data_IF_262584664272
#
_entry.id   IF_262584664272
#
_cell.length_a   1.000
_cell.length_b   1.000
_cell.length_c   1.000
_cell.angle_alpha   90.00
_cell.angle_beta   90.00
_cell.angle_gamma   90.00
#
_symmetry.space_group_name_H-M   'P 1'
#
loop_
_entity.id
_entity.type
_entity.pdbx_description
1 polymer ?
#
# COMPACT_ATOMS: atom_id res chain seq x y z
N UNK A 1 -75.35 -51.56 -3.94
CA UNK A 1 -74.64 -52.49 -4.81
C UNK A 1 -73.23 -51.87 -5.03
N UNK A 2 -72.25 -52.79 -5.10
CA UNK A 2 -71.18 -52.75 -5.41
C UNK A 2 -70.09 -52.04 -4.67
N UNK A 3 -68.64 -53.06 -3.91
CA UNK A 3 -68.34 -54.17 -4.35
C UNK A 3 -67.52 -53.68 -3.26
N UNK A 4 -67.23 -54.73 -2.24
CA UNK A 4 -66.26 -54.95 -1.13
C UNK A 4 -64.68 -55.33 -1.87
N UNK A 5 -63.59 -55.02 -2.06
CA UNK A 5 -62.84 -55.50 -2.33
C UNK A 5 -61.19 -55.89 -1.38
N UNK A 6 -60.75 -57.09 -1.23
CA UNK A 6 -60.03 -57.19 0.30
C UNK A 6 -58.70 -56.85 -0.79
N UNK A 7 -57.32 -56.18 -0.31
CA UNK A 7 -55.79 -56.84 -0.82
C UNK A 7 -54.95 -56.48 0.63
N UNK A 8 -54.95 -57.39 0.99
CA UNK A 8 -53.69 -57.64 1.88
C UNK A 8 -52.29 -57.61 1.22
N UNK A 9 -51.18 -56.62 1.37
CA UNK A 9 -50.05 -56.73 1.35
C UNK A 9 -49.10 -55.72 2.35
N UNK A 10 -47.69 -57.05 2.45
CA UNK A 10 -47.13 -57.32 3.65
C UNK A 10 -46.32 -56.03 3.89
N UNK A 11 -45.52 -55.76 4.99
CA UNK A 11 -43.97 -54.98 5.64
C UNK A 11 -43.00 -54.44 4.52
N UNK A 12 -42.79 -53.24 5.05
CA UNK A 12 -41.76 -53.20 5.79
C UNK A 12 -41.45 -52.59 6.74
N UNK A 13 -40.99 -52.33 8.19
CA UNK A 13 -40.23 -51.16 8.80
C UNK A 13 -39.11 -51.25 8.21
N UNK A 14 -38.67 -50.36 7.96
CA UNK A 14 -37.41 -49.71 7.46
C UNK A 14 -37.30 -48.67 8.61
N UNK A 15 -36.39 -49.26 10.17
CA UNK A 15 -35.93 -48.22 10.65
C UNK A 15 -35.20 -47.52 10.29
N UNK A 16 -34.99 -46.19 10.36
CA UNK A 16 -33.90 -45.26 10.31
C UNK A 16 -32.50 -45.46 10.86
N UNK A 17 -31.38 -45.70 10.13
CA UNK A 17 -30.03 -46.45 11.09
C UNK A 17 -29.71 -44.28 10.86
N UNK A 18 -29.98 -43.80 12.23
CA UNK A 18 -29.19 -43.17 13.03
C UNK A 18 -28.17 -43.33 12.55
N UNK A 19 -26.85 -42.74 11.93
CA UNK A 19 -25.58 -42.65 11.26
C UNK A 19 -25.44 -41.34 11.93
N UNK A 20 -24.43 -40.88 13.36
CA UNK A 20 -24.05 -40.07 13.93
C UNK A 20 -23.89 -39.02 12.61
N UNK A 21 -23.95 -38.01 11.89
CA UNK A 21 -23.23 -37.09 11.50
C UNK A 21 -21.97 -36.78 12.03
N UNK A 22 -20.75 -37.31 11.02
CA UNK A 22 -19.99 -36.98 11.31
C UNK A 22 -19.78 -35.19 11.31
N UNK A 23 -19.96 -34.77 12.21
CA UNK A 23 -19.54 -33.29 11.93
C UNK A 23 -18.34 -32.91 11.84
N UNK A 24 -17.66 -32.86 10.69
CA UNK A 24 -16.06 -32.28 10.53
C UNK A 24 -16.51 -31.19 11.59
N UNK A 25 -15.13 -31.23 12.06
CA UNK A 25 -14.97 -30.05 12.96
C UNK A 25 -14.55 -28.33 12.18
N UNK A 26 -16.14 -27.57 12.42
CA UNK A 26 -15.52 -26.50 11.96
C UNK A 26 -14.08 -25.74 12.18
N UNK A 27 -13.15 -25.97 11.18
CA UNK A 27 -11.96 -24.83 12.14
C UNK A 27 -12.66 -23.87 12.65
N UNK A 28 -12.45 -23.71 14.09
CA UNK A 28 -11.95 -22.53 14.85
C UNK A 28 -10.87 -21.91 14.37
N UNK A 29 -10.83 -20.86 13.06
CA UNK A 29 -10.21 -19.94 12.89
C UNK A 29 -9.09 -19.23 14.10
N UNK A 30 -8.02 -19.80 14.73
CA UNK A 30 -7.53 -19.60 16.02
C UNK A 30 -7.43 -18.23 15.95
N UNK A 31 -7.95 -17.49 16.60
CA UNK A 31 -7.89 -15.95 16.75
C UNK A 31 -6.00 -15.60 16.98
N UNK A 32 -5.78 -14.98 16.31
CA UNK A 32 -4.38 -14.54 16.29
C UNK A 32 -4.28 -13.42 17.30
N UNK A 33 -2.85 -13.45 18.01
CA UNK A 33 -2.89 -12.43 18.70
C UNK A 33 -2.73 -11.03 17.73
N UNK A 34 -3.32 -10.00 18.67
CA UNK A 34 -2.69 -8.74 18.06
C UNK A 34 -1.65 -8.30 17.09
N UNK A 35 -0.22 -8.83 17.83
CA UNK A 35 1.02 -8.99 17.21
C UNK A 35 0.81 -9.58 16.00
N UNK A 36 -0.05 -10.62 15.87
CA UNK A 36 0.10 -11.54 14.62
C UNK A 36 -0.99 -11.17 13.65
N UNK A 37 -1.72 -10.13 13.57
CA UNK A 37 -2.61 -9.23 12.08
C UNK A 37 -1.43 -9.09 11.53
N UNK A 38 -1.95 -9.99 10.14
CA UNK A 38 -1.46 -8.92 9.02
C UNK A 38 -2.41 -8.89 7.81
N UNK A 39 -1.93 -8.17 6.72
CA UNK A 39 -2.48 -7.87 5.70
C UNK A 39 -1.94 -8.03 4.31
N UNK A 40 -2.34 -7.96 2.96
CA UNK A 40 -2.24 -8.13 1.52
C UNK A 40 -1.45 -6.64 1.27
N UNK A 41 -0.37 -6.63 0.82
CA UNK A 41 0.29 -5.36 0.04
C UNK A 41 0.51 -5.46 -1.43
N UNK A 42 0.20 -7.00 -1.83
CA UNK A 42 0.37 -7.42 -3.04
C UNK A 42 0.15 -6.19 -4.40
N UNK A 43 1.40 -6.59 -4.97
CA UNK A 43 1.64 -5.30 -5.84
C UNK A 43 1.30 -6.07 -7.37
N UNK A 44 0.32 -5.71 -8.13
CA UNK A 44 -0.11 -6.40 -9.62
C UNK A 44 0.71 -6.12 -10.69
N UNK A 45 1.37 -7.61 -11.15
CA UNK A 45 2.25 -7.68 -12.13
C UNK A 45 1.81 -6.26 -12.99
N UNK A 46 2.13 -5.97 -14.18
CA UNK A 46 1.67 -5.41 -15.09
C UNK A 46 1.92 -6.53 -16.49
N UNK A 47 1.12 -6.40 -17.00
CA UNK A 47 0.58 -7.18 -18.81
C UNK A 47 1.76 -6.51 -19.45
N UNK A 48 1.76 -7.59 -20.71
CA UNK A 48 3.34 -7.54 -21.29
C UNK A 48 2.83 -6.92 -22.28
N UNK A 49 1.89 -6.08 -22.67
CA UNK A 49 2.19 -4.76 -23.53
C UNK A 49 2.50 -3.64 -22.71
N UNK A 50 2.31 -3.36 -21.79
CA UNK A 50 2.55 -2.44 -21.08
C UNK A 50 4.18 -2.17 -20.42
N UNK A 51 4.95 -3.78 -20.25
CA UNK A 51 6.21 -3.98 -20.29
C UNK A 51 7.09 -3.63 -21.49
N UNK A 52 6.53 -3.46 -22.44
CA UNK A 52 7.11 -3.54 -23.81
C UNK A 52 7.66 -1.96 -23.94
N UNK A 53 6.63 -0.99 -23.92
CA UNK A 53 6.57 0.20 -23.65
C UNK A 53 7.95 0.94 -22.67
N UNK A 54 7.02 0.45 -21.03
CA UNK A 54 8.21 1.04 -20.12
C UNK A 54 9.89 0.28 -20.37
N UNK A 55 9.71 -1.16 -20.33
CA UNK A 55 11.36 -1.27 -21.39
C UNK A 55 11.74 -0.89 -22.39
N UNK A 56 11.40 -0.16 -23.60
CA UNK A 56 12.05 0.75 -24.39
C UNK A 56 12.34 2.26 -23.73
N UNK A 57 11.48 2.63 -23.35
CA UNK A 57 11.77 3.81 -22.13
C UNK A 57 13.54 3.46 -21.50
N UNK A 58 13.33 2.47 -20.79
CA UNK A 58 14.61 2.16 -19.65
C UNK A 58 15.81 2.12 -20.74
N UNK A 59 15.99 1.22 -22.25
CA UNK A 59 16.66 1.69 -22.85
C UNK A 59 17.37 2.34 -23.03
N UNK A 60 16.72 4.16 -23.20
CA UNK A 60 17.58 4.90 -23.25
C UNK A 60 17.65 6.00 -22.26
N UNK A 61 17.18 5.42 -21.02
CA UNK A 61 17.39 6.22 -19.48
C UNK A 61 19.00 5.60 -18.94
N UNK A 62 19.61 6.84 -19.26
CA UNK A 62 20.84 6.89 -18.36
C UNK A 62 20.78 6.92 -16.68
N UNK A 63 21.01 5.28 -16.38
CA UNK A 63 20.22 5.32 -14.58
C UNK A 63 21.07 5.12 -13.86
N UNK A 64 21.55 5.50 -12.48
CA UNK A 64 22.61 5.03 -11.67
C UNK A 64 21.97 3.90 -11.11
N UNK A 65 22.47 2.79 -11.36
CA UNK A 65 22.57 1.48 -9.92
C UNK A 65 21.52 1.58 -9.14
N UNK A 66 21.03 0.90 -8.31
CA UNK A 66 20.37 0.95 -7.22
C UNK A 66 22.20 -0.39 -6.19
N UNK A 67 21.98 0.85 -5.20
CA UNK A 67 22.95 0.21 -4.06
C UNK A 67 22.55 -1.00 -3.83
N UNK A 68 24.09 -2.47 -4.06
CA UNK A 68 23.72 -3.47 -2.98
C UNK A 68 24.71 -3.37 -1.72
N UNK A 69 24.12 -3.57 -0.66
CA UNK A 69 24.67 -3.08 0.32
C UNK A 69 25.55 -4.69 0.80
N UNK A 70 26.56 -3.90 1.17
CA UNK A 70 27.86 -4.74 2.09
C UNK A 70 27.00 -5.72 3.40
N UNK A 71 27.62 -6.91 3.91
CA UNK A 71 27.02 -7.68 5.19
C UNK A 71 27.71 -6.84 6.05
N UNK A 72 28.54 -6.22 6.30
CA UNK A 72 28.59 -5.32 7.50
C UNK A 72 27.85 -3.89 7.07
N UNK A 73 27.26 -3.48 5.86
CA UNK A 73 26.03 -2.32 5.83
C UNK A 73 25.08 -3.28 6.27
N UNK A 74 24.44 -4.19 5.73
CA UNK A 74 23.31 -4.47 6.49
C UNK A 74 23.22 -4.55 8.07
N UNK A 75 24.20 -5.30 8.40
CA UNK A 75 24.53 -5.47 9.69
C UNK A 75 24.58 -4.11 10.47
N UNK A 76 24.87 -3.46 10.05
CA UNK A 76 25.03 -1.76 10.72
C UNK A 76 23.33 -1.71 10.80
N UNK A 77 22.94 -1.30 9.33
CA UNK A 77 21.35 -1.11 9.14
C UNK A 77 20.42 -1.58 10.54
N UNK A 78 20.63 -3.35 10.42
CA UNK A 78 20.03 -4.17 11.25
C UNK A 78 19.71 -3.91 12.45
N UNK A 79 21.01 -3.17 13.41
CA UNK A 79 21.30 -2.72 14.63
C UNK A 79 20.50 -1.40 14.69
N UNK A 80 20.22 -0.39 13.57
CA UNK A 80 19.70 0.87 14.34
C UNK A 80 18.84 0.75 15.70
N UNK A 81 18.88 1.56 16.11
CA UNK A 81 17.82 1.70 17.27
C UNK A 81 16.52 2.18 16.70
N UNK A 82 17.22 3.13 16.23
CA UNK A 82 15.97 4.22 15.73
C UNK A 82 15.47 3.73 14.47
N UNK A 83 13.99 3.71 14.48
CA UNK A 83 13.44 2.70 13.49
C UNK A 83 12.64 3.81 12.24
N UNK A 84 12.67 4.86 12.60
CA UNK A 84 12.54 6.13 12.27
C UNK A 84 14.07 6.89 10.87
N UNK A 85 15.17 6.34 11.42
CA UNK A 85 16.27 6.62 10.87
C UNK A 85 16.37 5.52 9.40
N UNK A 86 17.07 6.41 7.94
CA UNK A 86 16.09 6.11 6.88
C UNK A 86 17.47 5.50 6.07
N UNK A 87 17.40 4.81 4.61
CA UNK A 87 18.53 4.04 4.24
C UNK A 87 18.04 4.46 2.65
N UNK A 88 19.06 5.12 1.57
CA UNK A 88 18.54 5.43 0.07
C UNK A 88 18.78 4.30 -0.57
N UNK A 89 18.60 3.85 -1.84
CA UNK A 89 18.63 3.51 -2.32
C UNK A 89 19.75 3.51 -3.39
N UNK A 90 20.72 4.85 -3.23
CA UNK A 90 21.95 5.03 -3.11
C UNK A 90 23.07 4.70 -2.15
N UNK A 91 22.46 4.49 -1.19
CA UNK A 91 23.50 3.94 -0.27
C UNK A 91 23.08 5.02 1.29
N UNK A 92 22.92 5.88 1.08
CA UNK A 92 22.65 7.30 2.09
C UNK A 92 22.14 6.48 3.23
N UNK A 93 22.71 6.41 4.51
CA UNK A 93 22.18 5.88 6.34
C UNK A 93 21.98 7.35 6.93
N UNK A 94 20.99 7.47 6.95
CA UNK A 94 20.46 8.83 7.90
C UNK A 94 19.87 8.28 9.05
N UNK A 95 20.31 9.15 10.13
CA UNK A 95 20.26 8.46 11.29
C UNK A 95 18.90 8.76 12.36
N UNK A 96 18.09 10.23 11.16
CA UNK A 96 17.02 10.76 11.49
C UNK A 96 17.14 11.51 12.46
N UNK A 97 16.24 12.15 13.06
CA UNK A 97 16.00 12.99 14.09
C UNK A 97 15.55 12.41 15.46
N UNK A 98 16.34 12.32 16.52
CA UNK A 98 15.54 11.54 17.75
C UNK A 98 14.35 12.34 18.38
N UNK A 99 13.19 11.13 18.14
CA UNK A 99 11.88 11.57 18.34
C UNK A 99 11.59 10.57 19.73
N UNK A 100 11.33 10.48 20.92
CA UNK A 100 10.90 9.97 22.20
C UNK A 100 9.89 8.69 21.64
N UNK A 101 10.61 8.08 22.02
CA UNK A 101 9.94 6.09 21.96
C UNK A 101 8.40 6.26 22.20
N UNK A 102 7.41 6.89 22.19
CA UNK A 102 5.81 6.51 22.26
C UNK A 102 5.55 5.11 22.54
N UNK A 103 6.17 4.56 23.81
CA UNK A 103 5.53 3.25 24.27
C UNK A 103 3.93 3.63 24.82
N UNK A 104 2.88 3.60 23.90
CA UNK A 104 1.28 3.90 23.79
C UNK A 104 1.37 2.77 23.86
N UNK A 105 0.85 1.64 25.06
CA UNK A 105 0.26 0.86 25.68
C UNK A 105 -1.65 0.97 25.22
N UNK A 106 -2.04 0.05 24.40
CA UNK A 106 -3.50 0.54 24.64
C UNK A 106 -4.17 -0.34 24.54
N UNK A 107 -5.54 -0.67 25.31
CA UNK A 107 -6.47 -1.68 25.60
C UNK A 107 -7.15 -2.08 24.17
N UNK A 108 -7.41 -2.90 23.96
CA UNK A 108 -8.35 -4.15 22.81
C UNK A 108 -9.43 -3.84 23.06
N UNK A 109 -10.34 -2.86 22.18
CA UNK A 109 -11.75 -3.47 22.01
C UNK A 109 -11.76 -4.23 20.82
N UNK A 110 -12.02 -5.23 20.30
CA UNK A 110 -11.70 -6.45 19.29
C UNK A 110 -13.75 -6.10 18.58
N UNK A 111 -13.86 -4.95 17.67
CA UNK A 111 -14.82 -4.70 17.13
C UNK A 111 -14.60 -5.09 15.50
N UNK A 112 -15.65 -6.25 14.90
CA UNK A 112 -15.05 -7.38 13.80
C UNK A 112 -14.54 -6.40 12.50
N UNK A 113 -13.53 -6.45 11.94
CA UNK A 113 -13.70 -6.49 10.46
C UNK A 113 -13.67 -7.58 9.85
N UNK A 114 -15.20 -7.19 9.54
CA UNK A 114 -15.23 -8.01 7.79
C UNK A 114 -16.53 -7.55 7.38
N UNK A 115 -16.97 -6.72 6.65
CA UNK A 115 -17.59 -6.11 5.49
C UNK A 115 -16.70 -5.30 4.52
N UNK A 116 -16.18 -5.96 3.04
CA UNK A 116 -15.39 -5.16 2.06
C UNK A 116 -16.43 -4.23 1.93
N UNK A 117 -16.51 -2.28 2.38
CA UNK A 117 -16.90 -1.61 1.66
C UNK A 117 -17.89 -1.92 0.44
N UNK A 118 -18.83 -1.27 -0.07
CA UNK A 118 -19.13 -1.44 -1.23
C UNK A 118 -18.38 -0.32 -2.18
N UNK A 119 -18.09 -0.84 -3.19
CA UNK A 119 -17.21 -0.03 -4.25
C UNK A 119 -17.74 1.80 -4.65
N UNK A 120 -17.55 2.24 -3.63
CA UNK A 120 -17.72 3.61 -4.23
C UNK A 120 -16.59 4.94 -4.69
N UNK A 121 -15.72 4.15 -5.08
CA UNK A 121 -14.46 4.70 -6.02
C UNK A 121 -15.50 5.50 -7.41
N UNK A 122 -14.54 6.89 -7.09
CA UNK A 122 -15.22 7.97 -8.89
C UNK A 122 -13.96 8.32 -9.32
N UNK A 123 -14.14 8.11 -10.32
CA UNK A 123 -12.75 8.07 -11.53
C UNK A 123 -12.62 9.99 -11.83
N UNK A 124 -11.25 10.19 -11.50
CA UNK A 124 -11.42 12.00 -11.39
C UNK A 124 -10.82 11.79 -13.16
N UNK A 125 -11.96 12.99 -13.69
CA UNK A 125 -11.88 13.29 -15.21
C UNK A 125 -11.04 14.19 -15.55
N UNK A 126 -10.82 15.39 -15.01
CA UNK A 126 -9.59 16.36 -14.74
C UNK A 126 -8.39 16.36 -14.38
N UNK A 127 -7.30 15.60 -14.69
CA UNK A 127 -6.43 15.12 -13.37
C UNK A 127 -5.48 16.48 -13.96
N UNK A 128 -5.90 17.61 -14.45
CA UNK A 128 -4.88 18.79 -15.15
C UNK A 128 -5.29 20.01 -13.68
N UNK A 129 -5.99 19.62 -12.75
CA UNK A 129 -6.33 20.74 -12.00
C UNK A 129 -5.87 20.22 -10.14
N UNK A 130 -5.90 21.11 -9.27
CA UNK A 130 -5.40 20.88 -8.00
C UNK A 130 -6.53 20.04 -7.28
N UNK A 131 -6.59 19.37 -6.81
CA UNK A 131 -5.52 18.42 -5.73
C UNK A 131 -4.50 17.34 -6.97
N UNK A 132 -5.22 16.97 -7.83
CA UNK A 132 -5.16 16.18 -8.38
C UNK A 132 -3.76 16.26 -9.37
N UNK A 133 -3.30 17.05 -9.88
CA UNK A 133 -2.24 17.48 -10.54
C UNK A 133 -0.74 17.06 -9.93
N UNK A 134 -0.91 17.16 -8.34
CA UNK A 134 0.06 16.67 -7.80
C UNK A 134 0.29 15.22 -7.16
N UNK A 135 -0.51 14.50 -7.95
CA UNK A 135 -0.82 13.00 -7.34
C UNK A 135 -0.08 12.14 -8.92
N UNK A 136 0.89 11.11 -8.85
CA UNK A 136 1.03 10.41 -9.86
C UNK A 136 0.66 8.72 -10.00
N UNK A 137 1.20 8.68 -10.93
CA UNK A 137 0.95 6.89 -11.31
C UNK A 137 2.88 7.08 -11.36
N UNK A 138 2.94 5.57 -10.59
CA UNK A 138 4.54 4.95 -10.89
C UNK A 138 4.57 3.74 -11.51
N UNK A 139 5.15 3.56 -12.08
CA UNK A 139 5.39 1.97 -12.50
C UNK A 139 7.34 1.90 -11.91
N UNK A 140 7.42 0.82 -11.89
CA UNK A 140 9.19 0.35 -11.27
C UNK A 140 9.22 -0.90 -11.18
N UNK A 141 10.53 -1.65 -11.17
CA UNK A 141 10.91 -3.32 -11.76
C UNK A 141 10.93 -3.12 -9.92
N UNK A 142 10.97 -4.77 -9.98
CA UNK A 142 11.66 -5.46 -8.70
C UNK A 142 12.58 -5.70 -9.16
N UNK A 143 13.20 -6.56 -7.98
CA UNK A 143 14.36 -7.51 -8.69
C UNK A 143 14.38 -8.05 -9.60
N UNK A 144 13.40 -8.99 -10.12
CA UNK A 144 13.12 -10.25 -10.68
C UNK A 144 13.05 -9.72 -12.27
N UNK A 145 13.04 -8.09 -12.45
CA UNK A 145 12.99 -7.35 -13.44
C UNK A 145 11.36 -7.44 -14.12
N UNK A 146 10.28 -7.78 -13.54
CA UNK A 146 9.11 -7.72 -13.60
C UNK A 146 8.63 -6.04 -13.26
N UNK A 147 7.39 -6.10 -14.21
CA UNK A 147 7.34 -4.25 -13.53
C UNK A 147 6.00 -4.06 -12.88
N UNK A 148 5.50 -3.50 -11.90
CA UNK A 148 4.60 -3.10 -11.45
C UNK A 148 4.14 -1.94 -11.23
N UNK A 149 2.85 -1.37 -10.54
CA UNK A 149 2.10 0.26 -10.65
C UNK A 149 1.70 0.48 -9.16
N UNK A 150 2.25 1.55 -8.85
CA UNK A 150 1.92 2.22 -7.39
C UNK A 150 1.82 3.41 -7.86
N UNK A 151 0.74 4.75 -6.50
CA UNK A 151 0.69 5.87 -6.51
C UNK A 151 1.54 6.76 -5.73
N UNK A 152 1.71 7.99 -6.15
CA UNK A 152 2.29 8.67 -4.97
C UNK A 152 1.70 10.03 -4.76
N UNK A 153 2.35 11.42 -4.63
CA UNK A 153 1.87 12.40 -4.56
C UNK A 153 3.01 13.22 -4.52
N UNK A 154 3.65 14.61 -5.02
CA UNK A 154 4.42 15.34 -5.03
C UNK A 154 4.28 16.21 -3.65
N UNK A 155 5.47 16.09 -2.63
CA UNK A 155 5.52 17.02 -1.81
C UNK A 155 6.32 18.38 -1.48
N UNK A 156 7.08 18.77 -2.53
CA UNK A 156 7.99 19.62 -3.25
C UNK A 156 7.89 19.21 -4.63
N UNK A 157 9.00 20.41 -5.58
CA UNK A 157 9.27 20.43 -6.38
C UNK A 157 9.79 18.63 -7.30
N UNK A 158 10.63 18.33 -6.11
CA UNK A 158 11.70 17.20 -6.48
C UNK A 158 10.86 15.07 -5.86
N UNK A 159 10.39 15.65 -4.98
CA UNK A 159 10.14 14.53 -4.02
C UNK A 159 8.86 13.72 -3.66
N UNK A 160 8.45 13.31 -4.25
CA UNK A 160 7.27 12.02 -4.25
C UNK A 160 7.21 11.10 -3.08
N UNK A 161 5.87 11.20 -2.36
CA UNK A 161 5.37 10.30 -1.17
C UNK A 161 4.88 9.30 -1.66
N UNK A 162 5.29 8.31 -1.21
CA UNK A 162 4.83 6.67 -1.81
C UNK A 162 4.59 6.24 -0.53
N UNK A 163 4.01 4.20 -0.63
CA UNK A 163 4.32 3.65 0.36
C UNK A 163 6.25 3.17 -0.26
N UNK A 164 6.08 2.39 1.49
CA UNK A 164 7.83 1.68 1.64
C UNK A 164 7.76 0.36 0.61
N UNK A 165 6.45 0.17 0.52
CA UNK A 165 6.79 -1.56 -0.32
C UNK A 165 6.96 -1.39 -2.07
N UNK A 166 6.06 -0.22 -2.14
CA UNK A 166 6.62 0.43 -3.72
C UNK A 166 8.08 0.99 -4.51
N UNK A 167 8.85 1.07 -3.08
CA UNK A 167 10.47 1.35 -3.39
C UNK A 167 11.60 0.18 -2.52
N UNK A 168 11.02 -0.71 -2.02
CA UNK A 168 11.49 -1.71 -1.35
C UNK A 168 11.32 -2.91 -0.99
N UNK A 169 11.14 -3.99 -1.33
CA UNK A 169 11.00 -5.14 -0.77
C UNK A 169 11.30 -5.91 0.65
N UNK A 170 10.20 -5.81 1.60
CA UNK A 170 10.81 -6.36 3.05
C UNK A 170 10.95 -8.07 3.18
N UNK A 171 10.19 -8.69 2.18
CA UNK A 171 10.51 -10.00 2.15
C UNK A 171 11.91 -10.57 1.36
N UNK A 172 12.19 -10.23 0.12
CA UNK A 172 13.58 -10.57 -0.16
C UNK A 172 14.87 -9.06 0.15
N UNK A 173 14.21 -8.42 0.77
CA UNK A 173 15.34 -7.11 1.11
C UNK A 173 16.01 -6.65 0.48
N UNK A 174 15.22 -6.04 -0.97
CA UNK A 174 16.04 -5.16 -2.19
C UNK A 174 15.23 -4.24 -2.14
N UNK A 175 15.92 -2.75 -2.85
CA UNK A 175 15.23 -1.93 -3.49
C UNK A 175 14.37 -2.45 -4.76
N UNK A 176 13.08 -1.63 -5.16
CA UNK A 176 13.05 -1.83 -6.62
C UNK A 176 13.61 -0.77 -7.39
N UNK A 177 13.64 -1.06 -8.64
CA UNK A 177 14.57 0.12 -9.63
C UNK A 177 13.59 0.60 -10.68
N UNK A 178 13.88 1.64 -11.07
CA UNK A 178 13.40 2.70 -12.17
C UNK A 178 12.50 2.76 -11.98
N UNK A 179 11.89 4.17 -11.11
CA UNK A 179 10.49 4.51 -10.77
C UNK A 179 10.27 5.53 -11.75
N UNK A 180 9.39 5.40 -12.94
CA UNK A 180 8.80 6.47 -13.80
C UNK A 180 7.30 6.76 -13.27
N UNK A 181 7.58 7.93 -13.26
CA UNK A 181 6.42 9.46 -12.30
C UNK A 181 5.85 10.37 -13.21
N UNK A 182 4.44 9.84 -13.36
CA UNK A 182 3.57 10.42 -14.06
C UNK A 182 2.61 11.39 -13.56
N UNK A 183 2.77 12.58 -13.62
CA UNK A 183 1.76 13.39 -12.70
C UNK A 183 0.53 13.49 -13.59
N UNK A 184 -0.50 13.72 -12.66
CA UNK A 184 -1.87 13.75 -13.19
C UNK A 184 -2.37 12.67 -14.45
N UNK A 185 -1.79 11.79 -14.70
CA UNK A 185 -1.57 10.43 -15.93
C UNK A 185 -3.42 10.30 -15.88
N UNK A 186 -4.18 10.40 -17.09
CA UNK A 186 -5.42 9.90 -17.39
C UNK A 186 -5.79 9.16 -18.14
N UNK A 187 -4.62 8.31 -18.74
CA UNK A 187 -5.19 7.18 -19.41
C UNK A 187 -4.31 7.80 -20.94
N UNK A 188 -4.82 8.45 -21.62
CA UNK A 188 -4.38 8.24 -22.97
C UNK A 188 -3.69 9.38 -23.12
N UNK A 189 -4.39 10.39 -22.09
CA UNK A 189 -3.56 11.40 -21.89
C UNK A 189 -2.31 11.56 -20.55
N UNK A 190 -1.26 12.35 -20.48
CA UNK A 190 -0.04 12.97 -19.75
C UNK A 190 0.29 14.00 -19.73
N UNK A 191 -0.39 14.85 -19.13
CA UNK A 191 -0.78 16.08 -18.89
C UNK A 191 0.13 17.01 -18.18
N UNK A 192 1.37 16.51 -17.52
CA UNK A 192 2.83 16.73 -17.27
C UNK A 192 3.74 15.98 -17.81
N UNK A 193 3.92 14.94 -18.81
CA UNK A 193 4.66 13.73 -19.02
C UNK A 193 5.36 13.07 -17.98
N UNK A 194 6.29 12.63 -17.68
CA UNK A 194 6.81 11.80 -16.92
C UNK A 194 8.36 11.87 -16.46
N UNK A 195 8.61 11.28 -15.83
CA UNK A 195 10.47 11.40 -15.56
C UNK A 195 10.99 9.77 -15.02
N UNK A 196 12.12 9.65 -15.07
CA UNK A 196 12.49 8.59 -14.23
C UNK A 196 13.74 8.56 -13.31
N UNK A 197 13.58 7.73 -12.14
CA UNK A 197 14.47 7.97 -10.72
C UNK A 197 15.09 6.43 -10.33
N UNK A 198 15.98 6.81 -9.62
CA UNK A 198 16.82 5.34 -9.44
C UNK A 198 17.45 5.78 -7.60
N UNK A 199 16.53 6.83 -7.09
CA UNK A 199 16.59 7.64 -5.48
C UNK A 199 15.82 7.90 -5.16
N UNK A 200 15.19 7.09 -4.19
CA UNK A 200 14.29 6.70 -2.78
C UNK A 200 14.79 6.49 -1.48
N UNK A 201 13.89 7.14 -0.54
CA UNK A 201 14.63 6.88 0.82
C UNK A 201 12.97 6.22 1.55
N UNK A 202 13.69 4.56 2.01
CA UNK A 202 12.59 4.63 3.33
C UNK A 202 12.98 3.95 4.45
N UNK A 203 12.48 4.07 5.67
CA UNK A 203 12.60 3.84 6.91
C UNK A 203 12.97 2.97 7.43
N UNK A 204 14.14 2.99 8.45
CA UNK A 204 14.75 1.43 8.48
C UNK A 204 13.61 0.50 9.20
N UNK A 205 12.93 1.02 10.14
CA UNK A 205 11.53 0.36 10.73
C UNK A 205 11.00 -0.60 9.40
N UNK A 206 10.98 -0.32 7.92
CA UNK A 206 10.43 -0.73 7.10
C UNK A 206 11.49 -2.36 6.44
N UNK A 207 12.62 -1.75 6.41
CA UNK A 207 13.55 -2.40 5.52
C UNK A 207 14.07 -3.43 6.72
N UNK A 208 13.64 -3.53 7.89
CA UNK A 208 14.46 -4.90 8.86
C UNK A 208 12.79 -5.50 8.85
N UNK A 209 11.87 -4.68 8.75
CA UNK A 209 10.58 -5.40 9.00
C UNK A 209 10.92 -6.90 8.41
N UNK A 210 10.01 -8.20 9.29
CA UNK A 210 9.89 -9.34 8.74
C UNK A 210 8.37 -10.06 8.18
N UNK A 211 8.33 -9.55 7.24
CA UNK A 211 6.61 -10.32 6.45
C UNK A 211 6.47 -11.50 6.62
N UNK A 212 5.50 -11.60 6.89
CA UNK A 212 4.56 -12.91 7.07
C UNK A 212 4.74 -14.10 6.19
N UNK A 213 4.51 -13.65 5.24
CA UNK A 213 4.83 -13.90 3.89
C UNK A 213 4.89 -13.01 2.90
N UNK A 214 5.27 -13.59 1.22
CA UNK A 214 5.25 -12.87 0.22
C UNK A 214 4.14 -11.68 0.34
N UNK A 215 4.05 -10.38 -0.05
CA UNK A 215 3.37 -9.86 0.00
C UNK A 215 2.65 -9.22 1.00
N UNK A 216 2.84 -9.49 2.10
CA UNK A 216 1.82 -9.16 3.55
C UNK A 216 2.86 -8.33 4.36
N UNK A 217 2.17 -7.91 5.03
CA UNK A 217 2.91 -7.00 6.01
C UNK A 217 1.61 -7.15 7.79
N UNK A 218 2.58 -7.54 9.05
CA UNK A 218 1.88 -7.58 10.12
C UNK A 218 1.36 -5.69 10.18
N UNK A 219 0.21 -5.33 10.74
CA UNK A 219 -0.30 -4.36 10.70
C UNK A 219 0.45 -3.53 12.03
N UNK A 220 1.45 -3.92 12.94
CA UNK A 220 2.10 -2.98 13.83
C UNK A 220 3.23 -2.65 12.65
N UNK A 221 3.64 -2.63 11.97
CA UNK A 221 5.03 -2.71 10.87
C UNK A 221 4.07 -2.05 9.91
N UNK A 222 3.25 -1.31 9.62
CA UNK A 222 2.12 -0.48 8.85
C UNK A 222 2.46 0.74 8.90
N UNK A 223 2.93 1.02 10.51
CA UNK A 223 3.43 2.56 10.48
C UNK A 223 5.08 2.60 9.93
N UNK A 224 5.45 1.91 9.04
CA UNK A 224 6.84 2.19 8.76
C UNK A 224 6.52 2.30 7.16
N UNK A 225 5.71 2.03 6.55
CA UNK A 225 5.28 1.98 4.93
C UNK A 225 5.11 3.36 4.40
N UNK A 226 5.73 4.02 4.74
CA UNK A 226 5.65 5.00 3.87
C UNK A 226 7.70 5.43 3.11
N UNK A 227 7.79 6.11 2.11
CA UNK A 227 8.79 6.37 1.37
C UNK A 227 8.80 7.67 0.48
N UNK A 228 10.08 8.02 -0.03
CA UNK A 228 10.19 8.98 -1.12
C UNK A 228 10.64 8.41 -1.78
N UNK A 229 10.59 8.78 -3.48
CA UNK A 229 11.21 8.92 -4.74
C UNK A 229 11.80 10.60 -4.73
N UNK A 230 13.04 10.29 -5.11
CA UNK A 230 13.47 11.76 -5.54
C UNK A 230 13.33 11.62 -7.30
N UNK A 231 13.10 12.83 -7.81
CA UNK A 231 13.72 13.31 -9.35
C UNK A 231 14.51 14.08 -9.82
N UNK A 232 14.84 13.54 -10.77
CA UNK A 232 16.48 14.57 -11.29
C UNK A 232 15.07 15.87 -12.27
N UNK A 233 14.58 16.29 -11.66
CA UNK A 233 13.90 17.38 -12.30
C UNK A 233 13.02 18.09 -11.48
N UNK A 234 11.57 19.28 -11.91
CA UNK A 234 11.40 19.46 -11.21
C UNK A 234 9.59 19.37 -11.61
N UNK A 235 8.48 19.30 -10.93
CA UNK A 235 7.04 19.59 -11.21
C UNK A 235 6.34 20.97 -10.35
N UNK A 236 5.66 21.57 -10.53
CA UNK A 236 5.34 22.46 -10.03
C UNK A 236 4.57 22.59 -8.86
N UNK A 237 3.50 21.26 -8.58
CA UNK A 237 2.26 21.25 -7.83
C UNK A 237 2.77 20.15 -6.78
N UNK A 238 2.48 20.46 -5.73
CA UNK A 238 2.66 19.57 -4.64
C UNK A 238 1.24 20.24 -3.35
N UNK A 239 1.51 18.81 -2.41
CA UNK A 239 0.19 18.87 -0.97
C UNK A 239 1.04 19.41 0.10
N UNK A 240 0.21 20.10 0.83
CA UNK A 240 0.86 19.97 1.97
C UNK A 240 0.86 18.77 3.31
N UNK A 241 1.81 18.59 4.34
CA UNK A 241 1.46 17.17 4.64
C UNK A 241 1.01 17.40 6.16
N UNK A 242 0.40 16.89 6.90
CA UNK A 242 0.01 17.28 8.06
C UNK A 242 0.17 15.79 8.62
N UNK A 243 0.24 15.91 10.46
CA UNK A 243 0.49 14.75 11.67
C UNK A 243 -0.55 14.73 12.16
N UNK A 244 -1.92 15.78 11.70
CA UNK A 244 -3.22 15.84 12.51
C UNK A 244 -4.23 14.94 12.18
N UNK A 245 -4.36 13.91 12.23
CA UNK A 245 -5.55 12.33 12.08
C UNK A 245 -5.91 11.69 13.66
N UNK A 246 -6.73 11.48 13.69
CA UNK A 246 -7.61 10.94 14.62
C UNK A 246 -9.32 10.26 14.09
N UNK A 247 -9.90 9.65 14.78
CA UNK A 247 -10.77 8.73 14.80
C UNK A 247 -12.10 9.75 14.05
N UNK A 248 -12.41 9.48 13.37
CA UNK A 248 -14.57 10.40 13.09
C UNK A 248 -13.96 11.13 12.14
N UNK A 249 -12.20 11.18 11.65
CA UNK A 249 -11.99 12.34 10.55
C UNK A 249 -12.44 11.70 9.70
N UNK A 250 -13.06 12.49 8.53
CA UNK A 250 -13.23 12.01 7.26
C UNK A 250 -12.03 12.35 5.89
N UNK A 251 -12.18 11.22 5.52
CA UNK A 251 -11.04 11.49 4.47
C UNK A 251 -11.18 11.01 3.27
N UNK A 252 -10.21 11.29 2.17
CA UNK A 252 -10.51 10.97 0.71
C UNK A 252 -8.88 10.31 0.51
N UNK A 253 -8.75 9.23 0.04
CA UNK A 253 -8.31 8.21 -0.77
C UNK A 253 -8.13 8.29 -2.27
N UNK A 254 -6.68 8.80 -3.21
CA UNK A 254 -6.21 9.12 -3.85
C UNK A 254 -5.42 7.59 -4.39
N UNK A 255 -5.56 7.00 -5.55
CA UNK A 255 -4.95 6.36 -6.65
C UNK A 255 -5.03 5.91 -8.19
N UNK A 256 -4.14 5.04 -8.23
CA UNK A 256 -4.21 4.37 -9.74
C UNK A 256 -4.63 2.90 -9.75
N UNK A 257 -5.85 2.71 -9.59
CA UNK A 257 -6.26 1.33 -8.99
C UNK A 257 -5.87 0.56 -10.70
N UNK A 258 -5.69 -0.25 -10.56
CA UNK A 258 -5.15 -2.01 -11.51
C UNK A 258 -6.84 -2.17 -12.38
N UNK A 259 -7.96 -2.53 -11.29
CA UNK A 259 -8.95 -3.46 -11.36
C UNK A 259 -10.16 -2.50 -11.93
N UNK A 260 -9.51 -0.97 -12.51
CA UNK A 260 -10.06 0.16 -13.15
C UNK A 260 -10.04 0.26 -14.59
N UNK A 261 -9.23 -0.16 -15.09
CA UNK A 261 -8.53 0.42 -16.19
C UNK A 261 -9.46 0.28 -17.51
N UNK A 262 -9.16 1.29 -18.42
CA UNK A 262 -10.02 1.13 -19.65
C UNK A 262 -9.30 0.74 -20.68
N UNK A 263 -9.14 -0.38 -21.51
CA UNK A 263 -8.26 -0.72 -22.44
C UNK A 263 -7.05 -1.07 -21.84
N UNK A 264 -5.93 -1.94 -22.55
CA UNK A 264 -4.98 -2.62 -22.20
C UNK A 264 -3.85 -1.32 -22.34
N UNK A 265 -3.08 -0.87 -20.83
CA UNK A 265 -2.18 0.14 -20.96
C UNK A 265 -2.51 1.20 -20.06
N UNK A 266 -3.34 1.65 -19.93
CA UNK A 266 -3.87 3.10 -19.09
C UNK A 266 -4.48 3.21 -17.82
N UNK A 267 -3.84 3.88 -16.87
CA UNK A 267 -4.48 4.37 -15.51
C UNK A 267 -5.20 5.23 -15.40
N UNK A 268 -6.13 5.51 -14.46
CA UNK A 268 -6.87 6.36 -14.48
C UNK A 268 -6.52 6.80 -12.76
N UNK A 269 -7.02 8.34 -12.60
CA UNK A 269 -7.22 8.37 -11.25
C UNK A 269 -8.29 8.38 -10.66
N UNK A 270 -8.63 7.19 -9.36
CA UNK A 270 -9.75 7.33 -8.61
C UNK A 270 -9.68 8.09 -7.33
N UNK A 271 -10.70 8.23 -6.87
CA UNK A 271 -10.80 8.98 -5.55
C UNK A 271 -11.82 7.98 -4.51
N UNK A 272 -11.48 7.69 -3.47
CA UNK A 272 -12.33 6.67 -2.78
C UNK A 272 -12.94 7.83 -1.29
N UNK A 273 -14.05 7.99 -1.09
CA UNK A 273 -14.25 8.91 0.25
C UNK A 273 -14.29 7.93 1.39
N UNK A 274 -14.26 8.31 2.86
CA UNK A 274 -13.94 7.43 3.96
C UNK A 274 -13.80 8.27 4.95
N UNK A 275 -13.84 7.30 5.90
CA UNK A 275 -13.21 8.02 7.50
C UNK A 275 -12.08 7.12 8.21
N UNK A 276 -11.61 7.62 8.78
CA UNK A 276 -10.62 6.91 10.11
C UNK A 276 -11.63 6.15 11.33
N UNK A 277 -12.02 5.07 11.17
CA UNK A 277 -12.37 4.40 11.95
C UNK A 277 -11.77 3.89 13.54
N UNK A 278 -10.59 3.55 13.46
CA UNK A 278 -9.96 3.23 14.63
C UNK A 278 -8.26 3.68 14.03
N UNK A 279 -7.49 3.66 15.66
CA UNK A 279 -5.63 3.33 15.38
C UNK A 279 -5.33 2.64 15.78
N UNK A 280 -4.19 1.65 15.78
CA UNK A 280 -3.63 0.73 16.56
C UNK A 280 -1.81 0.66 15.51
N UNK A 281 -1.51 0.63 16.72
CA UNK A 281 0.12 0.86 16.50
C UNK A 281 0.53 1.94 15.50
N UNK A 282 0.39 3.11 15.98
CA UNK A 282 0.48 4.22 14.77
C UNK A 282 -0.16 3.92 13.59
N UNK A 283 -0.91 3.19 12.89
CA UNK A 283 -1.69 2.90 11.57
C UNK A 283 -3.40 3.20 12.27
N UNK A 284 -3.64 4.11 10.99
CA UNK A 284 -4.60 4.22 11.08
C UNK A 284 -5.74 3.22 9.95
N UNK A 285 -6.61 3.06 10.80
CA UNK A 285 -8.03 1.81 9.89
C UNK A 285 -9.02 2.84 9.20
N UNK A 286 -9.18 2.73 8.06
CA UNK A 286 -10.01 3.24 7.65
C UNK A 286 -11.39 2.47 6.68
N UNK A 287 -12.21 3.60 6.34
CA UNK A 287 -13.22 2.62 5.41
C UNK A 287 -12.70 3.10 3.86
N UNK A 288 -12.36 4.09 3.56
CA UNK A 288 -12.27 3.95 2.32
C UNK A 288 -11.99 2.68 1.35
N UNK A 289 -12.42 2.54 -0.10
CA UNK A 289 -12.25 1.51 -0.70
C UNK A 289 -10.61 1.38 -1.54
N UNK A 290 -9.67 0.68 -1.21
CA UNK A 290 -8.63 0.99 -1.66
C UNK A 290 -7.85 -0.71 -2.50
N UNK A 291 -7.34 -0.72 -3.68
CA UNK A 291 -7.26 -1.58 -4.32
C UNK A 291 -5.54 -1.84 -5.06
N UNK A 292 -5.33 -3.21 -4.88
CA UNK A 292 -3.80 -2.64 -6.16
C UNK A 292 -3.33 -1.90 -6.88
N UNK A 293 -2.49 -1.17 -6.74
CA UNK A 293 -2.20 0.36 -8.06
C UNK A 293 -2.45 1.36 -7.16
N UNK A 294 -3.02 1.11 -6.02
CA UNK A 294 -3.53 3.04 -5.32
C UNK A 294 -2.61 2.57 -3.83
N UNK A 295 -1.85 1.94 -4.05
CA UNK A 295 -0.43 1.76 -2.85
C UNK A 295 0.05 3.24 -3.14
N UNK A 296 0.63 3.64 -1.96
CA UNK A 296 1.47 4.75 -1.70
C UNK A 296 0.52 6.41 -2.38
N UNK A 297 -0.31 6.23 -3.10
CA UNK A 297 -1.52 7.37 -3.16
C UNK A 297 -1.73 8.22 -1.94
N UNK A 298 -2.02 9.59 -1.90
CA UNK A 298 -2.27 9.85 -1.11
C UNK A 298 -3.62 10.02 -0.16
N UNK A 299 -3.53 9.76 1.47
CA UNK A 299 -5.24 10.44 2.05
C UNK A 299 -5.11 11.23 2.44
N UNK A 300 -6.04 11.83 2.00
CA UNK A 300 -6.48 13.66 2.39
C UNK A 300 -7.17 13.24 3.50
N UNK A 301 -6.72 14.67 4.29
CA UNK A 301 -7.84 14.97 5.17
C UNK A 301 -7.91 16.75 4.94
N UNK A 302 -9.07 17.24 4.82
CA UNK A 302 -9.05 18.25 3.63
C UNK A 302 -8.19 18.24 2.61
N UNK A 303 -7.27 19.34 2.85
CA UNK A 303 -6.46 19.52 1.94
C UNK A 303 -5.18 19.27 2.22
N UNK A 304 -4.95 18.50 2.92
CA UNK A 304 -3.26 17.77 3.79
C UNK A 304 -3.54 16.53 3.78
N UNK A 305 -1.95 15.90 3.25
CA UNK A 305 -1.83 14.75 2.84
C UNK A 305 -1.66 14.17 4.77
N UNK A 306 -2.45 13.36 5.65
CA UNK A 306 -2.29 12.45 6.43
C UNK A 306 -2.03 11.10 6.55
N UNK A 307 -1.49 10.65 5.14
CA UNK A 307 -1.12 8.84 5.47
C UNK A 307 -1.14 9.12 3.63
N UNK A 308 -0.13 7.83 3.22
CA UNK A 308 -0.04 7.05 2.27
C UNK A 308 -1.13 5.74 2.35
N UNK A 309 -1.76 5.25 1.17
CA UNK A 309 -2.57 3.81 0.94
C UNK A 309 -1.44 2.84 1.30
N UNK A 310 -1.53 1.85 2.48
CA UNK A 310 -0.60 0.85 2.30
C UNK A 310 -0.83 -0.61 1.92
N UNK A 311 -2.12 -0.79 2.56
CA UNK A 311 -2.87 -1.78 2.45
C UNK A 311 -4.39 -1.79 2.27
N UNK A 312 -5.59 -2.30 2.13
CA UNK A 312 -6.86 -2.58 1.92
C UNK A 312 -7.24 -1.05 2.89
N UNK A 313 -6.82 -1.59 3.98
CA UNK A 313 -7.47 -0.51 5.33
C UNK A 313 -7.18 -0.21 6.17
N UNK A 314 -5.60 -0.16 6.21
CA UNK A 314 -4.68 -0.26 6.90
C UNK A 314 -3.60 1.09 6.34
N UNK A 315 -3.41 2.25 7.13
CA UNK A 315 -2.10 2.97 6.59
C UNK A 315 -1.57 3.53 7.44
N UNK A 316 0.05 3.80 7.63
CA UNK A 316 0.74 4.62 8.52
C UNK A 316 -0.45 6.12 8.76
N UNK A 317 -0.43 6.19 10.02
CA UNK A 317 -0.63 7.42 10.95
C UNK A 317 0.53 8.26 10.97
N UNK A 318 0.65 9.19 10.66
CA UNK A 318 1.58 10.15 10.06
C UNK A 318 1.33 10.76 11.55
N UNK A 319 2.59 10.87 12.52
CA UNK A 319 3.10 11.85 13.14
C UNK A 319 3.77 12.95 13.25
N UNK A 320 4.32 13.36 14.25
CA UNK A 320 5.53 14.45 14.40
C UNK A 320 7.27 13.92 13.62
N UNK A 321 7.23 12.67 14.25
CA UNK A 321 8.47 11.50 13.60
C UNK A 321 8.39 11.33 11.86
N UNK A 322 7.06 10.90 11.35
CA UNK A 322 6.71 10.65 10.27
C UNK A 322 7.25 12.24 9.74
N UNK A 323 6.36 13.12 9.70
CA UNK A 323 6.92 14.52 9.13
C UNK A 323 8.13 15.08 9.32
N UNK A 324 8.55 14.90 9.99
CA UNK A 324 10.36 14.92 10.19
C UNK A 324 11.20 14.33 9.58
N UNK A 325 10.97 12.92 9.72
CA UNK A 325 11.63 12.42 8.46
C UNK A 325 10.85 12.59 6.98
N UNK A 326 10.40 13.11 6.82
CA UNK A 326 9.86 13.41 5.33
C UNK A 326 10.22 15.06 4.70
N UNK A 327 10.36 15.89 6.12
CA UNK A 327 10.84 17.09 5.90
C UNK A 327 12.02 17.23 5.12
N UNK A 328 12.94 16.02 6.47
CA UNK A 328 14.47 15.84 6.16
C UNK A 328 14.44 15.45 4.63
N UNK A 329 13.73 13.98 3.78
CA UNK A 329 14.39 13.86 2.91
C UNK A 329 13.63 14.95 1.52
N UNK A 330 12.92 15.74 1.95
CA UNK A 330 12.13 17.00 1.21
C UNK A 330 13.66 17.92 1.27
N UNK A 331 14.42 17.80 1.65
CA UNK A 331 15.63 18.86 2.10
C UNK A 331 16.85 18.50 1.39
N UNK A 332 16.65 17.21 0.92
CA UNK A 332 18.28 16.68 0.44
C UNK A 332 18.00 15.99 -1.39
N UNK A 333 19.19 16.69 -1.68
CA UNK A 333 19.39 17.09 -3.46
C UNK A 333 18.86 15.82 -3.71
N UNK A 334 18.23 15.30 -4.82
CA UNK A 334 18.78 14.36 -5.74
C UNK A 334 20.34 13.75 -6.37
#
# INVERSE_FOLDING_TARGET
MKKLSFFLLCLFIVAPLLTPLKTSPLQQKKLRSPSQLYANIDMLKLEKDKVSRLNEKLKNAKLKPIKEFSASERKKIKNMKNKFASVSSQGDILQGKDSPVLNSGISFTSSDVTALAEDHRVKVTNTATSPYNAMVQINFKDASGDWYVCSGTFLNRTTVLTAAHCVFDSYTHKFHSYWSVYPGDNGTALPYGGWSSTKAYAPIGWINSTAPSEGEIYLRDVQYDYAVIKIDSSHSYHLPISSTSGIGDSIISYGYPTDKGEGSGYYYLYKSAGSITDVQYNAIIHSSYVTSGMSGGPILKSSSIISVNSTYNWSAKFGSTHVNTINEWKSLPY
#
